data_IF_475423374001
#
_entry.id   IF_475423374001
#
_cell.length_a   1.000
_cell.length_b   1.000
_cell.length_c   1.000
_cell.angle_alpha   90.00
_cell.angle_beta   90.00
_cell.angle_gamma   90.00
#
_symmetry.space_group_name_H-M   'P 1'
#
loop_
_entity.id
_entity.type
_entity.pdbx_description
1 polymer ?
#
# COMPACT_ATOMS: atom_id res chain seq x y z
N UNK A 1 -41.67 11.66 -25.42
CA UNK A 1 -40.64 12.58 -24.44
C UNK A 1 -40.12 11.48 -24.00
N UNK A 2 -40.58 10.29 -24.39
CA UNK A 2 -39.80 8.80 -23.65
C UNK A 2 -38.32 9.15 -23.20
N UNK A 3 -37.92 8.69 -25.17
CA UNK A 3 -36.87 8.30 -25.71
C UNK A 3 -35.56 9.49 -25.03
N UNK A 4 -36.54 11.25 -25.16
CA UNK A 4 -35.09 11.92 -24.28
C UNK A 4 -34.26 11.56 -22.69
N UNK A 5 -35.29 11.49 -22.08
CA UNK A 5 -35.29 11.08 -20.46
C UNK A 5 -34.76 9.82 -20.26
N UNK A 6 -34.72 8.65 -21.36
CA UNK A 6 -33.54 8.14 -21.44
C UNK A 6 -32.45 8.19 -21.47
N UNK A 7 -32.07 8.81 -22.68
CA UNK A 7 -30.41 9.23 -23.01
C UNK A 7 -29.98 9.78 -21.18
N UNK A 8 -31.10 11.01 -20.87
CA UNK A 8 -30.56 11.88 -19.75
C UNK A 8 -30.16 10.91 -18.97
N UNK A 9 -31.29 10.04 -18.67
CA UNK A 9 -30.57 8.80 -17.73
C UNK A 9 -29.08 7.74 -17.94
N UNK A 10 -29.31 7.32 -19.33
CA UNK A 10 -27.79 6.50 -19.47
C UNK A 10 -27.00 7.68 -19.52
N UNK A 11 -26.99 9.18 -19.46
CA UNK A 11 -25.29 9.54 -19.97
C UNK A 11 -24.82 9.90 -18.24
N UNK A 12 -26.21 10.02 -17.36
CA UNK A 12 -25.78 10.24 -15.73
C UNK A 12 -25.03 8.35 -15.16
N UNK A 13 -25.79 7.97 -15.68
CA UNK A 13 -25.49 6.53 -14.98
C UNK A 13 -23.92 6.11 -15.78
N UNK A 14 -23.68 6.74 -17.21
CA UNK A 14 -21.85 6.43 -17.38
C UNK A 14 -20.91 7.72 -16.31
N UNK A 15 -21.32 8.84 -16.11
CA UNK A 15 -20.86 10.22 -15.22
C UNK A 15 -20.69 9.20 -14.31
N UNK A 16 -21.64 8.37 -13.62
CA UNK A 16 -21.47 8.16 -11.91
C UNK A 16 -20.44 6.67 -12.34
N UNK A 17 -20.35 5.74 -13.14
CA UNK A 17 -19.27 4.60 -13.21
C UNK A 17 -18.18 4.91 -13.52
N UNK A 18 -17.96 5.97 -14.25
CA UNK A 18 -16.46 6.72 -13.86
C UNK A 18 -15.97 7.25 -13.18
N UNK A 19 -17.01 8.10 -12.58
CA UNK A 19 -16.23 8.37 -10.96
C UNK A 19 -16.15 7.44 -10.18
N UNK A 20 -17.42 6.24 -10.37
CA UNK A 20 -16.65 5.14 -8.94
C UNK A 20 -15.43 4.35 -9.54
N UNK A 21 -14.82 3.51 -10.76
CA UNK A 21 -13.53 3.62 -11.29
C UNK A 21 -12.71 4.51 -11.29
N UNK A 22 -12.40 5.76 -11.17
CA UNK A 22 -10.95 6.75 -10.91
C UNK A 22 -11.52 6.44 -8.79
N UNK A 23 -12.59 6.36 -8.47
CA UNK A 23 -12.08 6.20 -6.87
C UNK A 23 -11.59 4.96 -6.37
N UNK A 24 -12.30 3.61 -7.13
CA UNK A 24 -10.97 2.49 -6.63
C UNK A 24 -10.56 2.47 -7.26
N UNK A 25 -9.49 2.89 -8.84
CA UNK A 25 -8.06 3.04 -8.97
C UNK A 25 -7.24 3.68 -7.94
N UNK A 26 -8.01 4.71 -7.09
CA UNK A 26 -7.44 5.64 -6.44
C UNK A 26 -7.12 5.03 -5.02
N UNK A 27 -8.10 4.47 -4.17
CA UNK A 27 -7.66 3.64 -3.12
C UNK A 27 -6.93 2.48 -3.36
N UNK A 28 -6.92 2.01 -4.20
CA UNK A 28 -5.86 0.88 -4.64
C UNK A 28 -4.40 1.50 -4.93
N UNK A 29 -4.38 2.49 -5.34
CA UNK A 29 -2.86 3.13 -5.27
C UNK A 29 -2.20 3.54 -3.99
N UNK A 30 -3.47 3.91 -2.94
CA UNK A 30 -3.14 4.39 -2.02
C UNK A 30 -2.61 3.16 -0.90
N UNK A 31 -3.37 1.77 -0.98
CA UNK A 31 -3.96 1.28 -0.48
C UNK A 31 -2.25 0.48 -0.63
N UNK A 32 -1.66 0.53 -1.64
CA UNK A 32 -0.30 -0.18 -1.83
C UNK A 32 0.38 0.57 -1.48
N UNK A 33 0.49 1.58 -1.45
CA UNK A 33 1.69 2.61 -0.99
C UNK A 33 1.41 2.33 0.61
N UNK A 34 0.66 3.13 1.56
CA UNK A 34 0.20 2.27 2.44
C UNK A 34 1.13 1.01 2.82
N UNK A 35 0.98 -0.14 2.44
CA UNK A 35 1.50 -1.10 2.33
C UNK A 35 3.01 -1.65 2.62
N UNK A 36 3.56 -0.28 1.64
CA UNK A 36 4.90 -0.26 1.34
C UNK A 36 5.69 0.17 2.69
N UNK A 37 4.77 1.75 3.01
CA UNK A 37 5.25 2.37 4.12
C UNK A 37 5.52 0.97 5.65
N UNK A 38 4.06 0.70 5.71
CA UNK A 38 4.25 -0.58 6.72
C UNK A 38 5.33 -1.83 6.73
N UNK A 39 5.66 -1.91 5.54
CA UNK A 39 6.41 -3.36 5.50
C UNK A 39 7.84 -2.77 5.69
N UNK A 40 8.13 -1.67 5.46
CA UNK A 40 9.43 -0.78 5.65
C UNK A 40 9.50 -0.26 7.27
N UNK A 41 8.03 0.18 7.69
CA UNK A 41 8.24 0.37 9.55
C UNK A 41 8.31 -0.95 9.64
N UNK A 42 7.74 -2.21 9.76
CA UNK A 42 7.81 -3.61 9.99
C UNK A 42 9.10 -3.95 10.31
N UNK A 43 9.82 -4.01 9.15
CA UNK A 43 11.31 -4.71 8.86
C UNK A 43 12.69 -3.92 9.79
N UNK A 44 11.87 -2.25 9.84
CA UNK A 44 13.01 -1.21 10.68
C UNK A 44 12.90 -2.20 11.99
N UNK A 45 11.33 -1.93 12.78
CA UNK A 45 11.19 -2.57 13.99
C UNK A 45 11.79 -4.04 14.32
N UNK A 46 11.86 -4.84 13.38
CA UNK A 46 12.44 -6.05 13.30
C UNK A 46 14.02 -6.37 13.77
N UNK A 47 14.30 -5.09 12.60
CA UNK A 47 15.64 -5.06 13.29
C UNK A 47 15.95 -4.32 14.11
N UNK A 48 15.51 -3.40 14.85
CA UNK A 48 15.58 -2.63 15.91
C UNK A 48 15.90 -4.29 17.00
N UNK A 49 14.78 -4.57 16.99
CA UNK A 49 14.71 -5.88 18.02
C UNK A 49 15.81 -6.95 18.28
N UNK A 50 16.28 -7.13 16.52
CA UNK A 50 17.17 -8.11 16.71
C UNK A 50 18.64 -7.34 17.29
N UNK A 51 19.05 -5.75 17.17
CA UNK A 51 19.73 -4.95 17.43
C UNK A 51 19.50 -4.93 18.96
N UNK A 52 18.98 -5.22 19.91
CA UNK A 52 18.66 -5.46 21.27
C UNK A 52 19.59 -6.79 21.67
N UNK A 53 19.46 -7.69 20.81
CA UNK A 53 19.89 -8.99 21.49
C UNK A 53 21.47 -9.25 20.93
N UNK A 54 22.13 -8.06 19.97
CA UNK A 54 23.41 -8.12 19.80
C UNK A 54 24.46 -7.98 20.90
N UNK A 55 25.38 -7.99 20.77
CA UNK A 55 26.33 -7.75 21.80
C UNK A 55 26.70 -6.28 21.23
N UNK A 56 26.53 -5.36 22.64
CA UNK A 56 28.03 -4.51 22.40
C UNK A 56 28.98 -4.43 21.65
N UNK A 57 30.01 -5.01 21.47
CA UNK A 57 30.78 -5.35 20.94
C UNK A 57 30.83 -6.04 19.72
N UNK A 58 30.08 -6.55 18.70
CA UNK A 58 29.71 -6.99 17.60
C UNK A 58 30.20 -6.05 16.50
N UNK A 59 31.70 -6.41 15.73
CA UNK A 59 32.14 -5.34 15.00
C UNK A 59 31.08 -5.79 13.94
N UNK A 60 30.08 -6.52 13.60
CA UNK A 60 29.31 -6.63 12.56
C UNK A 60 27.68 -5.23 12.79
N UNK A 61 28.25 -4.88 14.02
CA UNK A 61 26.93 -3.83 14.48
C UNK A 61 27.60 -2.42 14.66
N UNK A 62 28.26 -2.27 14.09
CA UNK A 62 28.41 -0.90 13.80
C UNK A 62 27.46 -0.18 12.82
N UNK A 63 27.42 1.07 13.49
CA UNK A 63 26.77 2.39 12.67
C UNK A 63 26.65 2.54 10.85
N UNK A 64 27.74 2.39 10.43
CA UNK A 64 28.20 2.29 9.12
C UNK A 64 27.39 0.84 8.30
N UNK A 65 27.60 -0.10 9.55
CA UNK A 65 27.10 -1.04 8.87
C UNK A 65 25.39 -1.23 8.84
N UNK A 66 24.87 -0.57 9.73
CA UNK A 66 23.27 -0.15 9.92
C UNK A 66 22.87 0.48 8.85
N UNK A 67 23.56 1.42 8.84
CA UNK A 67 23.45 2.37 7.54
C UNK A 67 23.14 2.13 5.89
N UNK A 68 23.73 0.81 5.78
CA UNK A 68 24.21 0.13 4.64
C UNK A 68 23.12 -0.87 4.68
N UNK A 69 23.03 -1.57 5.63
CA UNK A 69 21.71 -2.06 5.60
C UNK A 69 20.26 -1.60 5.75
N UNK A 70 20.22 -0.81 5.96
CA UNK A 70 19.16 0.84 5.72
C UNK A 70 18.48 0.49 4.49
N UNK A 71 19.36 1.09 3.68
CA UNK A 71 19.43 1.25 2.36
C UNK A 71 19.05 0.13 1.45
N UNK A 72 19.83 -1.21 2.11
CA UNK A 72 19.39 -2.61 1.38
C UNK A 72 18.23 -2.64 1.67
N UNK A 73 17.63 -2.71 2.72
CA UNK A 73 16.14 -2.75 2.95
C UNK A 73 15.03 -2.18 2.41
N UNK A 74 15.59 -0.74 2.04
CA UNK A 74 14.89 0.24 1.37
C UNK A 74 13.93 -0.31 0.19
N UNK A 75 15.66 -1.10 -0.58
CA UNK A 75 15.50 -1.52 -2.29
C UNK A 75 14.48 -2.85 -2.11
N UNK A 76 15.07 -3.53 -0.94
CA UNK A 76 14.33 -4.67 -0.67
C UNK A 76 12.71 -4.88 -0.60
N UNK A 77 12.22 -3.74 -0.02
CA UNK A 77 10.84 -3.37 0.52
C UNK A 77 10.38 -2.81 -1.05
N UNK A 78 11.03 -1.79 -1.41
CA UNK A 78 10.35 -1.00 -3.06
C UNK A 78 10.47 -2.47 -3.86
N UNK A 79 11.24 -3.67 -4.09
CA UNK A 79 10.88 -4.63 -4.61
C UNK A 79 9.89 -5.77 -4.05
N UNK A 80 9.41 -5.88 -3.15
CA UNK A 80 8.48 -6.59 -2.36
C UNK A 80 7.04 -5.85 -2.37
N UNK A 81 7.22 -4.56 -2.30
CA UNK A 81 5.92 -4.09 -2.70
C UNK A 81 5.45 -3.45 -3.86
N UNK A 82 6.36 -3.79 -5.07
CA UNK A 82 5.55 -4.21 -6.47
C UNK A 82 5.88 -5.91 -7.01
N UNK A 83 6.03 -6.83 -6.04
CA UNK A 83 6.10 -8.10 -6.63
C UNK A 83 4.52 -8.86 -6.04
N UNK A 84 4.04 -8.03 -5.35
CA UNK A 84 2.72 -8.40 -4.53
C UNK A 84 3.43 -8.67 -2.78
N UNK A 85 3.28 -8.01 -2.03
CA UNK A 85 3.27 -7.60 -1.00
C UNK A 85 2.65 -8.67 0.24
N UNK A 86 2.42 -8.07 1.41
CA UNK A 86 1.69 -9.39 2.60
C UNK A 86 0.28 -9.32 2.25
N UNK A 87 -0.81 -8.59 1.30
CA UNK A 87 -1.94 -8.80 1.28
C UNK A 87 -2.83 -7.88 1.70
N UNK A 88 -1.99 -6.64 2.73
CA UNK A 88 -2.91 -5.88 3.95
C UNK A 88 -3.20 -4.59 2.76
N UNK A 89 -2.96 -4.72 1.38
CA UNK A 89 -3.54 -3.31 0.30
C UNK A 89 -4.46 -4.08 0.00
N UNK A 90 -4.28 -5.14 -0.42
CA UNK A 90 -5.79 -5.98 -0.79
C UNK A 90 -6.54 -6.13 0.02
N UNK A 91 -6.68 -6.33 1.27
CA UNK A 91 -7.83 -6.58 2.43
C UNK A 91 -8.45 -4.82 2.43
N UNK A 92 -7.44 -3.72 2.55
CA UNK A 92 -7.61 -2.69 2.49
C UNK A 92 -9.09 -2.11 1.59
N UNK A 93 -8.31 -2.53 0.41
CA UNK A 93 -8.97 -1.98 -0.90
C UNK A 93 -10.80 -2.87 -0.61
N UNK A 94 -10.60 -4.14 -0.25
CA UNK A 94 -11.64 -4.91 0.05
C UNK A 94 -12.53 -4.34 1.04
N UNK A 95 -12.08 -4.08 2.07
CA UNK A 95 -13.31 -3.11 3.36
C UNK A 95 -13.39 -1.45 2.91
N UNK A 96 -12.84 -0.75 2.00
CA UNK A 96 -13.01 0.47 1.57
C UNK A 96 -13.96 0.36 0.37
N UNK A 97 -13.88 -0.82 -0.50
CA UNK A 97 -14.82 -0.89 -1.50
C UNK A 97 -16.21 -1.25 -1.44
N UNK A 98 -16.39 -2.35 -0.45
CA UNK A 98 -17.20 -2.66 0.54
C UNK A 98 -18.26 -1.85 1.04
N UNK A 99 -17.61 -0.91 1.49
CA UNK A 99 -18.52 0.42 2.70
C UNK A 99 -18.77 1.44 1.72
N UNK A 100 -18.53 1.23 0.65
CA UNK A 100 -19.26 1.89 -0.74
C UNK A 100 -20.14 1.51 -1.29
N UNK A 101 -20.72 0.13 -1.02
CA UNK A 101 -21.81 0.01 -1.88
C UNK A 101 -23.20 -0.12 -1.49
N UNK A 102 -23.27 0.46 0.06
CA UNK A 102 -24.57 1.24 0.42
C UNK A 102 -24.79 2.97 0.27
#
# INVERSE_FOLDING_TARGET
>A
MENLNAITHALRASDSRDAAAVRDHDIKEASAQFEAIFMRSLLKEMRKVNALFDSKDNPFNSDAVRTMQGFYDDALCDELAKRQGIGIAEMLVKQLSAQHHD
#
